data_IF_771935382000
#
_entry.id   IF_771935382000
#
_cell.length_a   1.000
_cell.length_b   1.000
_cell.length_c   1.000
_cell.angle_alpha   90.00
_cell.angle_beta   90.00
_cell.angle_gamma   90.00
#
_symmetry.space_group_name_H-M   'P 1'
#
loop_
_entity.id
_entity.type
_entity.pdbx_description
1 polymer ?
#
# COMPACT_ATOMS: atom_id res chain seq x y z
N UNK A 1 -4.12 -15.83 18.26
CA UNK A 1 -3.84 -14.66 17.70
C UNK A 1 -2.62 -15.15 16.64
N UNK A 2 -1.80 -16.58 16.75
CA UNK A 2 -1.00 -17.34 16.21
C UNK A 2 -1.59 -17.42 15.25
N UNK A 3 -2.72 -18.34 15.37
CA UNK A 3 -3.43 -18.87 14.52
C UNK A 3 -3.85 -17.85 13.58
N UNK A 4 -4.68 -16.92 13.35
CA UNK A 4 -4.90 -16.28 12.40
C UNK A 4 -3.88 -15.49 11.61
N UNK A 5 -2.87 -15.12 12.51
CA UNK A 5 -0.94 -14.84 11.42
C UNK A 5 -1.06 -15.82 10.51
N UNK A 6 -0.58 -17.24 10.65
CA UNK A 6 -0.72 -18.32 9.85
C UNK A 6 -1.69 -18.78 9.18
N UNK A 7 -3.16 -18.78 9.47
CA UNK A 7 -4.21 -18.78 8.49
C UNK A 7 -4.18 -17.85 7.50
N UNK A 8 -3.45 -16.25 7.43
CA UNK A 8 -3.62 -15.38 6.88
C UNK A 8 -2.19 -15.82 6.01
N UNK A 9 -0.97 -16.09 6.42
CA UNK A 9 0.02 -16.78 5.54
C UNK A 9 -0.63 -17.71 4.72
N UNK A 10 -1.17 -18.58 4.89
CA UNK A 10 -1.31 -19.80 4.19
C UNK A 10 -2.29 -19.22 2.83
N UNK A 11 -2.96 -18.37 3.02
CA UNK A 11 -4.03 -18.02 2.12
C UNK A 11 -3.11 -17.16 1.30
N UNK A 12 -2.03 -16.36 1.44
CA UNK A 12 -1.13 -15.53 0.92
C UNK A 12 -0.59 -16.61 -0.15
N UNK A 13 0.22 -17.32 0.65
CA UNK A 13 0.82 -18.10 -0.18
C UNK A 13 -0.03 -18.91 -1.69
N UNK A 14 -1.03 -19.47 -1.10
CA UNK A 14 -2.02 -20.09 -2.20
C UNK A 14 -2.35 -19.27 -2.90
N UNK A 15 -2.43 -17.57 -3.24
CA UNK A 15 -3.39 -16.90 -4.14
C UNK A 15 -1.64 -16.23 -4.55
N UNK A 16 -0.83 -15.86 -4.29
CA UNK A 16 0.32 -15.09 -4.44
C UNK A 16 0.67 -15.29 -5.94
N UNK A 17 0.91 -16.47 -7.00
CA UNK A 17 1.07 -16.45 -8.04
C UNK A 17 0.10 -15.69 -8.80
N UNK A 18 -1.21 -16.38 -8.51
CA UNK A 18 -2.33 -15.45 -9.41
C UNK A 18 -2.44 -14.07 -9.12
N UNK A 19 -2.15 -13.52 -7.86
CA UNK A 19 -1.88 -12.35 -7.52
C UNK A 19 -0.73 -11.47 -8.69
N UNK A 20 0.41 -12.16 -8.48
CA UNK A 20 1.60 -11.44 -9.26
C UNK A 20 1.01 -11.36 -10.42
N UNK A 21 0.66 -12.63 -11.23
CA UNK A 21 0.31 -12.53 -12.59
C UNK A 21 -0.55 -11.70 -13.19
N UNK A 22 -1.85 -11.76 -12.64
CA UNK A 22 -3.01 -10.38 -12.38
C UNK A 22 -2.16 -9.06 -12.37
N UNK A 23 -1.87 -8.69 -11.50
CA UNK A 23 -1.05 -7.32 -11.34
C UNK A 23 0.56 -7.06 -12.17
N UNK A 24 0.51 -8.03 -13.40
CA UNK A 24 1.36 -7.47 -14.50
C UNK A 24 0.11 -7.03 -15.58
N UNK A 25 -0.59 -6.88 -15.33
CA UNK A 25 -1.49 -6.28 -16.66
C UNK A 25 -1.22 -4.93 -16.84
N UNK A 26 -0.98 -4.74 -18.16
CA UNK A 26 -0.58 -3.18 -18.93
C UNK A 26 -1.62 -1.93 -18.35
N UNK A 27 -2.80 -2.17 -18.06
CA UNK A 27 -3.62 -1.06 -17.31
C UNK A 27 -3.89 -1.08 -15.88
N UNK A 28 -2.88 -2.06 -15.26
CA UNK A 28 -2.94 -2.06 -13.71
C UNK A 28 -1.77 -1.00 -13.40
N UNK A 29 -0.04 -1.76 -14.34
CA UNK A 29 0.71 -0.90 -14.11
C UNK A 29 0.82 0.14 -14.58
N UNK A 30 0.31 0.64 -15.40
CA UNK A 30 -0.26 2.51 -15.71
C UNK A 30 -1.03 3.04 -15.05
N UNK A 31 -2.24 2.74 -14.69
CA UNK A 31 -3.05 3.29 -13.58
C UNK A 31 -2.13 3.25 -12.17
N UNK A 32 -1.26 2.51 -11.49
CA UNK A 32 -0.43 2.57 -10.64
C UNK A 32 0.80 4.04 -10.96
N UNK A 33 1.18 3.58 -11.99
CA UNK A 33 2.84 4.85 -12.69
C UNK A 33 1.76 6.25 -12.35
N UNK A 34 0.70 6.25 -12.92
CA UNK A 34 -0.08 7.00 -13.14
C UNK A 34 -0.50 7.81 -11.27
N UNK A 35 -0.87 7.28 -10.72
CA UNK A 35 -0.84 6.98 -9.34
C UNK A 35 -0.05 7.59 -8.34
N UNK A 36 0.86 7.31 -8.24
CA UNK A 36 2.33 7.14 -7.83
C UNK A 36 2.97 8.96 -8.07
N UNK A 37 3.19 9.18 -9.86
CA UNK A 37 3.54 10.33 -10.30
C UNK A 37 2.39 11.50 -10.13
N UNK A 38 0.81 11.38 -10.11
CA UNK A 38 0.67 12.60 -8.85
C UNK A 38 0.40 12.89 -7.58
N UNK A 39 0.80 11.64 -6.86
CA UNK A 39 1.53 11.76 -5.66
C UNK A 39 2.47 12.07 -5.33
N UNK A 40 3.52 11.80 -5.63
CA UNK A 40 5.05 12.86 -5.77
C UNK A 40 5.26 13.74 -6.42
N UNK A 41 4.18 14.20 -7.42
CA UNK A 41 4.19 15.73 -8.34
C UNK A 41 5.03 16.82 -7.68
N UNK A 42 4.13 17.26 -6.26
CA UNK A 42 4.74 18.20 -5.34
C UNK A 42 5.87 18.00 -4.37
N UNK A 43 6.43 16.81 -4.39
CA UNK A 43 7.26 16.95 -2.97
C UNK A 43 8.57 16.63 -3.40
N UNK A 44 9.16 17.66 -3.91
CA UNK A 44 10.75 17.92 -4.07
C UNK A 44 11.67 17.30 -2.93
N UNK A 45 11.13 17.74 -2.05
CA UNK A 45 12.13 17.72 -0.63
C UNK A 45 12.40 15.89 -0.25
N UNK A 46 11.90 14.60 -1.35
CA UNK A 46 11.84 13.64 -1.32
C UNK A 46 12.89 13.19 -2.63
N UNK A 47 12.98 14.30 -3.66
CA UNK A 47 13.63 14.07 -4.95
C UNK A 47 15.15 14.01 -4.59
N UNK A 48 15.89 13.63 -5.18
CA UNK A 48 17.46 13.21 -5.59
C UNK A 48 18.57 13.07 -4.42
N UNK A 49 17.59 12.66 -3.37
CA UNK A 49 18.82 13.04 -1.73
C UNK A 49 19.04 11.37 -1.38
N UNK A 50 19.42 10.51 -2.14
CA UNK A 50 19.66 9.27 -1.99
C UNK A 50 19.38 8.61 -0.54
N UNK A 51 17.67 8.81 -0.61
CA UNK A 51 17.31 8.45 0.82
C UNK A 51 17.01 6.73 1.11
N UNK A 52 17.12 6.72 2.77
CA UNK A 52 17.62 4.77 2.91
C UNK A 52 15.73 4.98 3.23
N UNK A 53 15.47 3.93 2.85
CA UNK A 53 14.36 3.62 2.64
C UNK A 53 13.99 1.79 3.50
N UNK A 54 12.92 2.27 4.51
CA UNK A 54 12.21 0.75 4.86
C UNK A 54 10.72 0.19 4.27
N UNK A 55 10.87 -0.81 3.80
CA UNK A 55 9.36 -1.22 3.18
C UNK A 55 8.95 -2.46 4.01
N UNK A 56 8.25 -2.50 5.13
CA UNK A 56 7.46 -3.30 5.99
C UNK A 56 6.51 -4.02 5.03
N UNK A 57 6.64 -5.16 5.45
CA UNK A 57 4.77 -6.20 4.76
C UNK A 57 5.18 -5.83 2.95
N UNK A 58 6.66 -6.05 2.56
CA UNK A 58 7.06 -5.78 1.56
C UNK A 58 6.32 -6.26 -0.03
N UNK A 59 5.83 -7.89 0.01
CA UNK A 59 5.38 -8.54 -0.97
C UNK A 59 6.27 -8.81 -1.52
N UNK A 60 6.42 -8.41 -2.72
CA UNK A 60 7.02 -8.20 -3.97
C UNK A 60 7.97 -6.78 -4.24
N UNK A 61 8.29 -6.19 -3.44
CA UNK A 61 9.08 -5.17 -2.95
C UNK A 61 8.66 -3.94 -4.23
N UNK A 62 7.50 -3.90 -3.98
CA UNK A 62 7.14 -2.72 -5.43
C UNK A 62 7.41 -1.10 -4.77
N UNK A 63 7.77 -0.70 -3.78
CA UNK A 63 8.01 0.07 -3.02
C UNK A 63 9.09 0.44 -3.23
N UNK A 64 10.48 -0.23 -3.34
CA UNK A 64 11.22 0.63 -4.32
C UNK A 64 11.03 0.84 -5.82
N UNK A 65 10.76 0.43 -6.37
CA UNK A 65 10.42 0.25 -8.04
C UNK A 65 9.82 1.88 -8.02
N UNK A 66 8.69 2.36 -7.01
CA UNK A 66 7.57 3.25 -7.18
C UNK A 66 8.56 4.44 -6.86
N UNK A 67 9.38 4.58 -5.63
CA UNK A 67 10.48 5.14 -5.11
C UNK A 67 11.25 5.63 -6.14
N UNK A 68 12.10 4.95 -6.91
CA UNK A 68 13.17 5.41 -7.83
C UNK A 68 12.54 6.00 -9.06
N UNK A 69 11.46 5.51 -9.48
CA UNK A 69 10.76 6.06 -11.02
C UNK A 69 10.11 7.36 -10.43
N UNK A 70 9.96 7.99 -9.14
CA UNK A 70 9.42 9.04 -9.15
C UNK A 70 10.52 10.42 -8.11
N UNK A 71 10.89 9.53 -7.11
CA UNK A 71 11.81 10.95 -6.55
C UNK A 71 13.57 10.38 -6.85
N UNK A 72 13.72 8.99 -7.61
CA UNK A 72 15.63 9.26 -7.78
C UNK A 72 15.54 7.66 -7.26
N UNK A 73 17.35 7.91 -7.90
CA UNK A 73 18.00 7.15 -6.92
C UNK A 73 17.93 6.87 -5.62
N UNK A 74 17.74 5.73 -4.75
CA UNK A 74 17.50 5.66 -3.53
C UNK A 74 19.85 5.01 -2.80
N UNK A 75 19.41 5.56 -1.92
CA UNK A 75 20.64 5.19 -1.02
C UNK A 75 20.69 4.09 -0.23
N UNK A 76 19.83 3.29 -0.25
CA UNK A 76 19.83 2.41 0.31
C UNK A 76 18.28 1.92 0.72
N UNK A 77 17.85 0.43 0.64
CA UNK A 77 16.81 0.33 0.21
C UNK A 77 16.55 -1.23 0.82
N UNK A 78 15.74 -1.53 2.30
CA UNK A 78 15.87 -2.45 3.06
C UNK A 78 14.00 -2.98 3.05
N UNK A 79 13.54 -4.13 2.79
CA UNK A 79 12.62 -4.89 2.79
C UNK A 79 12.00 -6.11 3.65
N UNK A 80 11.31 -6.42 4.00
CA UNK A 80 10.58 -7.43 4.76
C UNK A 80 9.17 -7.98 4.74
N UNK A 81 9.25 -9.02 4.49
CA UNK A 81 7.86 -9.79 4.71
C UNK A 81 7.56 -11.07 5.81
N UNK A 82 6.60 -11.09 6.28
CA UNK A 82 6.47 -13.01 7.25
C UNK A 82 6.39 -13.62 6.34
N UNK A 83 5.72 -13.91 4.75
CA UNK A 83 6.65 -15.22 3.87
C UNK A 83 7.70 -15.37 3.18
N UNK A 84 8.19 -16.07 3.82
CA UNK A 84 9.52 -16.70 3.48
C UNK A 84 9.37 -17.20 1.73
N UNK A 85 8.07 -17.77 1.28
CA UNK A 85 7.80 -17.72 -0.86
C UNK A 85 7.91 -16.43 -1.38
N UNK A 86 7.18 -15.48 -0.80
CA UNK A 86 7.41 -14.36 -1.47
C UNK A 86 8.55 -13.47 -1.40
N UNK A 87 9.29 -13.93 -0.38
CA UNK A 87 10.59 -13.28 -0.04
C UNK A 87 11.77 -14.28 -0.42
N UNK A 88 11.96 -15.60 -1.09
CA UNK A 88 12.66 -16.07 -1.99
C UNK A 88 12.16 -16.01 -3.41
N UNK A 89 11.05 -15.60 -3.97
CA UNK A 89 10.52 -15.01 -5.18
C UNK A 89 11.17 -14.24 -5.57
N UNK A 90 11.07 -12.84 -4.61
CA UNK A 90 11.83 -11.77 -5.04
C UNK A 90 13.00 -11.72 -4.64
N UNK A 91 14.02 -12.53 -4.19
CA UNK A 91 15.48 -12.75 -4.14
C UNK A 91 15.66 -13.71 -5.47
N UNK A 92 15.10 -14.61 -6.08
CA UNK A 92 15.24 -14.93 -7.16
C UNK A 92 14.82 -13.61 -8.63
N UNK A 93 13.84 -13.06 -8.29
CA UNK A 93 13.93 -11.94 -9.17
C UNK A 93 14.74 -11.25 -9.33
N UNK A 94 15.22 -10.86 -8.14
CA UNK A 94 16.35 -9.59 -7.89
C UNK A 94 17.40 -10.02 -6.18
N UNK A 95 18.45 -11.04 -6.99
CA UNK A 95 19.52 -11.07 -5.85
C UNK A 95 20.16 -10.54 -4.90
N UNK A 96 20.51 -9.68 -5.60
CA UNK A 96 20.97 -8.20 -4.69
C UNK A 96 20.43 -7.33 -3.92
N UNK A 97 18.57 -7.52 -4.11
CA UNK A 97 18.26 -6.74 -3.67
C UNK A 97 18.24 -7.14 -1.83
N UNK A 98 17.75 -5.95 -0.65
CA UNK A 98 18.22 -6.48 0.45
C UNK A 98 16.27 -6.77 1.00
N UNK A 99 15.96 -7.75 1.10
CA UNK A 99 15.29 -8.19 1.58
C UNK A 99 14.78 -10.06 2.45
N UNK A 100 14.35 -9.62 3.25
CA UNK A 100 14.20 -10.89 4.39
C UNK A 100 12.66 -11.08 5.09
N UNK A 101 12.82 -12.28 5.39
CA UNK A 101 12.21 -13.08 6.35
C UNK A 101 11.65 -12.29 7.81
N UNK A 102 10.41 -11.63 8.37
CA UNK A 102 10.91 -11.04 9.13
C UNK A 102 9.25 -10.78 9.75
N UNK A 103 8.11 -10.63 10.92
CA UNK A 103 7.37 -10.20 10.98
C UNK A 103 7.15 -8.96 11.52
N UNK A 104 6.34 -7.95 11.00
CA UNK A 104 6.11 -6.64 11.13
C UNK A 104 5.74 -6.07 12.84
N UNK A 105 4.86 -7.13 13.62
CA UNK A 105 4.95 -7.12 14.86
C UNK A 105 5.99 -7.23 15.37
N UNK A 106 7.15 -7.89 15.75
CA UNK A 106 8.17 -8.40 15.81
C UNK A 106 9.33 -7.13 15.66
N UNK A 107 9.40 -6.59 14.26
CA UNK A 107 10.54 -6.34 13.98
C UNK A 107 11.12 -5.20 15.17
N UNK A 108 12.19 -5.22 15.24
CA UNK A 108 12.77 -4.31 16.16
C UNK A 108 14.39 -3.87 15.20
N UNK A 109 14.55 -2.66 15.52
CA UNK A 109 15.97 -2.22 14.82
C UNK A 109 16.10 -0.74 15.47
N UNK A 110 17.31 -0.78 15.31
CA UNK A 110 18.18 0.82 15.72
C UNK A 110 18.29 1.65 14.56
N UNK A 111 18.14 0.90 13.22
CA UNK A 111 18.18 1.73 12.43
C UNK A 111 16.94 2.62 11.79
N UNK A 112 17.32 3.86 11.20
CA UNK A 112 16.47 4.96 10.88
C UNK A 112 16.62 4.92 9.34
N UNK A 113 15.28 5.30 8.65
CA UNK A 113 15.14 5.78 7.36
C UNK A 113 14.60 6.72 7.17
N UNK A 114 14.95 7.60 5.64
CA UNK A 114 14.28 8.61 5.59
C UNK A 114 12.62 8.58 5.51
N UNK A 115 12.67 7.40 4.37
CA UNK A 115 11.37 6.84 4.03
C UNK A 115 10.75 5.52 4.70
N UNK A 116 9.91 5.22 5.82
CA UNK A 116 8.95 4.23 5.46
C UNK A 116 7.48 3.91 4.73
N UNK A 117 7.56 2.91 3.67
CA UNK A 117 6.07 2.82 2.54
C UNK A 117 5.70 1.18 3.03
N UNK A 118 4.86 1.62 3.34
CA UNK A 118 3.35 0.25 3.41
C UNK A 118 2.27 0.38 2.19
N UNK A 119 2.53 -0.66 1.14
CA UNK A 119 1.28 -0.74 0.24
C UNK A 119 0.22 -1.90 0.58
N UNK A 120 -0.53 -1.28 1.35
CA UNK A 120 -1.55 -2.66 0.74
C UNK A 120 -1.59 -3.37 1.97
N UNK A 121 -0.74 -3.18 3.42
CA UNK A 121 0.01 -3.84 4.31
C UNK A 121 -0.76 -4.16 5.67
N UNK A 122 -0.97 -3.11 6.55
CA UNK A 122 -2.07 -2.52 7.46
C UNK A 122 -2.75 -3.58 7.79
N UNK A 123 -4.02 -3.40 6.67
CA UNK A 123 -5.07 -3.92 7.14
C UNK A 123 -5.12 -5.28 7.36
N UNK A 124 -3.63 -6.31 7.05
CA UNK A 124 -3.87 -7.50 7.48
C UNK A 124 -2.94 -7.81 8.49
N UNK A 125 -3.10 -6.71 9.42
CA UNK A 125 -2.84 -6.69 10.97
C UNK A 125 -3.65 -6.35 11.79
N UNK A 126 -4.87 -6.03 11.62
CA UNK A 126 -5.98 -5.25 12.58
C UNK A 126 -5.46 -4.93 13.62
N UNK A 127 -5.52 -6.49 14.68
CA UNK A 127 -5.36 -6.15 15.67
C UNK A 127 -4.53 -5.75 16.57
N UNK A 128 -2.92 -5.77 15.64
CA UNK A 128 -1.66 -5.05 15.93
C UNK A 128 -1.27 -3.85 15.44
N UNK A 129 -2.32 -3.02 14.20
CA UNK A 129 -1.73 -1.77 13.49
C UNK A 129 -0.89 -0.82 14.41
N UNK A 130 -2.08 -0.64 15.83
CA UNK A 130 -1.22 0.32 16.88
C UNK A 130 0.63 -0.10 17.14
N UNK A 131 0.44 -0.80 17.81
CA UNK A 131 1.92 -1.23 17.65
C UNK A 131 3.20 -1.46 17.02
N UNK A 132 2.08 -1.68 15.39
CA UNK A 132 3.25 -1.93 14.73
C UNK A 132 3.72 -0.34 14.09
N UNK A 133 2.19 0.73 14.10
CA UNK A 133 3.14 1.92 13.90
C UNK A 133 3.56 2.62 14.65
N UNK A 134 3.40 2.62 16.03
CA UNK A 134 4.27 2.89 16.99
C UNK A 134 5.82 2.19 17.32
N UNK A 135 6.13 1.21 16.83
CA UNK A 135 7.86 0.46 16.64
C UNK A 135 7.85 0.71 15.49
N UNK A 136 7.38 1.11 14.13
CA UNK A 136 7.78 2.16 13.15
C UNK A 136 8.06 3.24 13.19
N UNK A 137 7.50 4.22 13.88
CA UNK A 137 8.09 5.56 13.96
C UNK A 137 8.96 5.56 14.93
N UNK A 138 10.00 4.72 15.53
CA UNK A 138 11.14 4.78 16.18
C UNK A 138 12.28 4.50 14.92
N UNK A 139 11.49 3.78 14.00
CA UNK A 139 12.80 3.37 13.04
C UNK A 139 12.61 4.88 11.66
N UNK A 140 11.84 5.45 11.84
CA UNK A 140 11.53 6.97 11.05
C UNK A 140 12.63 7.86 11.78
N UNK A 141 13.59 8.52 10.80
CA UNK A 141 14.33 9.64 10.93
C UNK A 141 13.44 11.13 11.32
N UNK A 142 13.85 12.24 12.03
CA UNK A 142 13.54 13.45 12.20
C UNK A 142 13.33 13.71 10.91
N UNK A 143 11.73 14.55 10.53
CA UNK A 143 11.53 15.11 9.37
C UNK A 143 11.08 13.77 8.02
N UNK A 144 11.52 12.40 8.27
CA UNK A 144 11.22 10.99 8.04
C UNK A 144 9.43 10.89 7.30
N UNK A 145 9.39 10.71 6.11
CA UNK A 145 8.40 10.52 5.29
C UNK A 145 8.01 9.17 6.28
N UNK A 146 6.65 8.76 6.28
CA UNK A 146 5.95 7.53 6.60
C UNK A 146 4.67 7.64 5.34
N UNK A 147 5.21 6.78 3.90
CA UNK A 147 3.66 6.35 3.32
C UNK A 147 3.16 5.66 2.96
N UNK A 148 1.68 5.66 3.05
CA UNK A 148 1.05 4.80 3.05
C UNK A 148 -0.09 4.16 2.30
N UNK A 149 -0.44 3.66 1.76
CA UNK A 149 -1.58 3.34 0.74
C UNK A 149 -2.38 2.22 1.45
N UNK A 150 -3.64 2.41 2.16
CA UNK A 150 -4.57 1.39 2.36
C UNK A 150 -5.74 1.36 2.09
N UNK A 151 -6.67 -0.03 1.57
CA UNK A 151 -8.02 0.01 1.54
C UNK A 151 -8.87 0.61 2.44
N UNK A 152 -9.85 1.41 1.70
CA UNK A 152 -10.72 2.32 2.83
C UNK A 152 -12.10 2.72 2.45
N UNK A 153 -13.12 2.66 3.41
CA UNK A 153 -14.65 2.88 3.08
C UNK A 153 -15.27 4.17 4.06
N UNK A 154 -15.47 4.74 3.64
CA UNK A 154 -15.79 6.02 3.71
C UNK A 154 -17.23 6.55 3.69
N UNK A 155 -18.16 5.57 2.76
CA UNK A 155 -19.27 5.80 2.42
C UNK A 155 -20.28 4.41 3.06
N UNK A 156 -21.11 4.55 3.63
CA UNK A 156 -21.51 2.98 4.05
C UNK A 156 -22.49 2.42 2.66
N UNK A 157 -22.74 2.90 2.03
CA UNK A 157 -22.90 2.36 1.06
C UNK A 157 -22.10 1.58 0.05
N UNK A 158 -21.31 1.98 -0.17
CA UNK A 158 -19.74 1.27 -0.62
C UNK A 158 -19.20 0.24 0.27
N UNK A 159 -19.05 0.20 1.49
CA UNK A 159 -19.15 -0.83 2.32
C UNK A 159 -20.04 -1.85 2.28
N UNK A 160 -21.39 -1.59 2.31
CA UNK A 160 -21.78 -2.75 2.17
C UNK A 160 -21.68 -3.77 0.91
N UNK A 161 -22.04 -2.97 -0.23
CA UNK A 161 -21.24 -3.51 -1.45
C UNK A 161 -20.21 -4.31 -1.47
N UNK A 162 -19.13 -3.75 -1.25
CA UNK A 162 -17.64 -3.98 -0.65
C UNK A 162 -17.58 -5.94 0.05
N UNK A 163 -18.55 -5.43 1.44
CA UNK A 163 -18.80 -6.69 2.44
C UNK A 163 -20.07 -8.12 1.56
N UNK A 164 -20.35 -7.56 0.34
CA UNK A 164 -21.38 -8.33 -0.41
C UNK A 164 -19.75 -9.36 -1.19
N UNK A 165 -19.30 -8.68 -1.71
CA UNK A 165 -17.99 -8.68 -2.87
C UNK A 165 -17.26 -9.86 -2.19
N UNK A 166 -16.60 -9.06 -1.16
CA UNK A 166 -15.59 -10.25 0.22
C UNK A 166 -16.33 -11.16 0.71
N UNK A 167 -17.78 -11.31 0.66
CA UNK A 167 -18.51 -12.70 1.18
C UNK A 167 -18.60 -13.60 0.63
N UNK A 168 -18.57 -13.30 -1.47
CA UNK A 168 -18.82 -14.05 -2.59
C UNK A 168 -17.28 -14.55 -3.38
N UNK A 169 -15.84 -13.84 -3.04
CA UNK A 169 -15.12 -14.00 -3.53
C UNK A 169 -13.84 -14.65 -2.58
N UNK A 170 -13.58 -15.57 -2.81
CA UNK A 170 -12.64 -16.66 -2.09
C UNK A 170 -11.05 -15.53 -2.07
N UNK A 171 -10.91 -14.82 -2.42
CA UNK A 171 -9.75 -14.23 -2.71
C UNK A 171 -9.01 -12.89 -1.47
N UNK A 172 -10.72 -12.91 -0.75
CA UNK A 172 -10.41 -11.95 0.20
C UNK A 172 -11.23 -12.23 1.34
N UNK A 173 -9.89 -12.49 2.28
CA UNK A 173 -10.24 -13.28 3.52
C UNK A 173 -11.10 -12.01 5.09
N UNK A 174 -12.13 -12.11 4.89
CA UNK A 174 -13.09 -11.16 6.03
C UNK A 174 -12.77 -11.45 7.70
N UNK A 175 -12.20 -12.43 8.01
CA UNK A 175 -11.24 -12.66 9.01
C UNK A 175 -10.22 -11.93 9.67
N UNK A 176 -9.26 -11.92 8.59
CA UNK A 176 -8.15 -11.84 8.84
C UNK A 176 -7.87 -9.83 7.55
N UNK A 177 -8.52 -9.86 7.23
CA UNK A 177 -8.52 -8.55 6.27
C UNK A 177 -9.65 -7.98 6.93
N UNK A 178 -9.61 -6.20 7.09
CA UNK A 178 -10.33 -5.23 7.56
C UNK A 178 -9.78 -3.83 7.06
N UNK A 179 -10.70 -3.50 5.85
CA UNK A 179 -10.55 -2.14 5.96
C UNK A 179 -10.69 -1.02 6.50
N UNK A 180 -9.93 0.02 6.45
CA UNK A 180 -10.31 1.24 7.33
C UNK A 180 -11.17 2.13 7.09
N UNK A 181 -11.54 2.79 8.56
CA UNK A 181 -12.47 3.64 8.22
C UNK A 181 -11.35 5.29 7.96
N UNK A 182 -11.15 5.79 7.19
CA UNK A 182 -10.35 7.28 7.01
C UNK A 182 -10.10 7.94 8.17
N UNK A 183 -10.72 8.25 9.54
CA UNK A 183 -10.84 8.38 10.79
C UNK A 183 -10.42 7.46 11.58
N UNK A 184 -10.20 6.13 11.39
CA UNK A 184 -9.16 4.84 12.02
C UNK A 184 -7.96 5.07 11.66
N UNK A 185 -7.85 5.23 10.28
CA UNK A 185 -6.62 5.29 9.68
C UNK A 185 -5.82 6.40 9.65
N UNK A 186 -6.50 7.45 10.06
CA UNK A 186 -5.53 8.80 10.22
C UNK A 186 -5.39 9.07 11.99
N UNK A 187 -6.48 8.18 12.78
CA UNK A 187 -6.08 8.80 14.42
C UNK A 187 -5.03 7.32 14.49
N UNK A 188 -5.06 6.30 13.85
CA UNK A 188 -3.90 5.47 14.28
C UNK A 188 -2.18 5.92 14.09
N UNK A 189 -2.31 6.80 13.31
CA UNK A 189 -1.05 7.82 13.19
C UNK A 189 -0.84 9.11 13.82
N UNK A 190 -2.12 9.79 13.75
CA UNK A 190 -2.08 10.93 14.85
C UNK A 190 -1.23 11.02 16.49
N UNK A 191 -2.29 9.59 16.61
CA UNK A 191 -2.31 9.01 18.25
C UNK A 191 -0.69 8.48 18.29
N UNK A 192 -0.10 8.36 17.92
CA UNK A 192 0.95 7.86 17.84
C UNK A 192 2.40 8.46 17.51
N UNK A 193 1.78 10.06 17.43
CA UNK A 193 2.91 11.12 17.65
C UNK A 193 3.14 11.25 16.17
N UNK A 194 2.82 11.23 14.81
CA UNK A 194 3.25 11.81 13.64
C UNK A 194 2.19 12.67 13.29
N UNK A 195 2.54 13.42 12.25
CA UNK A 195 1.59 14.50 11.45
C UNK A 195 1.08 14.15 9.84
N UNK A 196 -0.25 14.64 9.48
CA UNK A 196 -0.59 14.22 8.40
C UNK A 196 0.11 15.14 7.30
N UNK A 197 0.81 14.83 6.47
CA UNK A 197 1.38 15.97 5.60
C UNK A 197 1.05 15.91 4.39
N UNK A 198 0.23 14.81 3.52
CA UNK A 198 -0.47 14.85 2.94
C UNK A 198 -1.27 13.86 2.40
N UNK A 199 -2.27 13.63 1.93
CA UNK A 199 -3.84 12.58 1.75
C UNK A 199 -4.11 12.56 0.53
N UNK A 200 -4.50 11.62 -0.55
CA UNK A 200 -4.94 11.63 -1.85
C UNK A 200 -6.01 10.46 -1.68
N UNK A 201 -7.10 10.20 -2.58
CA UNK A 201 -8.44 9.23 -2.30
C UNK A 201 -8.27 8.64 -3.85
N UNK A 202 -6.92 7.86 -4.07
CA UNK A 202 -7.01 7.30 -5.48
C UNK A 202 -8.21 6.38 -5.82
N UNK A 203 -8.69 5.68 -4.71
CA UNK A 203 -9.74 4.40 -5.21
C UNK A 203 -11.35 4.75 -5.14
N UNK A 204 -11.33 6.01 -6.63
CA UNK A 204 -12.28 6.36 -7.15
C UNK A 204 -12.63 5.36 -8.96
N UNK A 205 -13.31 5.71 -9.95
CA UNK A 205 -13.55 4.89 -11.19
C UNK A 205 -12.34 4.12 -11.98
N UNK A 206 -11.17 4.69 -11.97
CA UNK A 206 -10.28 4.39 -13.05
C UNK A 206 -9.42 2.79 -11.63
N UNK A 207 -9.62 3.38 -10.35
CA UNK A 207 -9.47 2.03 -9.41
C UNK A 207 -9.94 0.87 -9.31
N UNK A 208 -11.61 1.12 -9.30
CA UNK A 208 -12.84 0.19 -9.39
C UNK A 208 -11.56 -0.71 -10.85
N UNK A 209 -11.77 -0.10 -12.00
CA UNK A 209 -11.55 -0.68 -13.42
C UNK A 209 -10.68 -1.56 -13.32
N UNK A 210 -9.12 -1.22 -12.64
CA UNK A 210 -7.86 -1.06 -12.98
C UNK A 210 -6.98 -2.01 -12.31
N UNK A 211 -7.57 -1.45 -10.69
CA UNK A 211 -6.68 -1.78 -9.69
C UNK A 211 -6.80 -2.97 -9.16
N UNK A 212 -7.55 -3.58 -9.59
CA UNK A 212 -7.86 -5.30 -8.85
C UNK A 212 -7.83 -6.36 -10.02
N UNK A 213 -7.55 -6.46 -10.90
CA UNK A 213 -7.50 -7.13 -12.13
C UNK A 213 -7.71 -8.66 -11.97
N UNK A 214 -7.42 -9.02 -10.42
CA UNK A 214 -6.77 -10.28 -9.71
C UNK A 214 -8.62 -11.10 -9.68
N UNK A 215 -9.01 -9.41 -9.17
CA UNK A 215 -10.61 -10.14 -8.60
C UNK A 215 -11.54 -9.51 -9.24
N UNK A 216 -11.40 -9.15 -10.31
CA UNK A 216 -12.66 -8.17 -11.54
C UNK A 216 -11.84 -8.12 -12.77
N UNK A 217 -11.39 -9.04 -12.93
CA UNK A 217 -10.72 -9.20 -14.61
C UNK A 217 -12.24 -8.63 -15.91
N UNK A 218 -13.37 -8.88 -15.58
CA UNK A 218 -14.00 -8.33 -16.31
C UNK A 218 -13.93 -6.69 -16.71
N UNK A 219 -13.83 -5.92 -15.44
CA UNK A 219 -13.41 -5.01 -15.93
C UNK A 219 -12.29 -3.90 -16.12
N UNK A 220 -11.25 -4.96 -16.08
CA UNK A 220 -9.93 -4.50 -17.19
C UNK A 220 -9.86 -4.87 -18.49
N UNK A 221 -11.18 -3.88 -19.30
CA UNK A 221 -11.25 -3.67 -20.87
C UNK A 221 -10.41 -2.84 -21.18
N UNK A 222 -9.91 -2.63 -22.26
CA UNK A 222 -9.77 -1.53 -22.96
C UNK A 222 -8.50 -1.38 -23.02
N UNK A 223 -7.88 0.03 -23.32
CA UNK A 223 -5.97 0.17 -23.28
C UNK A 223 -5.93 1.34 -22.46
N UNK A 224 -4.59 1.97 -21.98
CA UNK A 224 -4.15 2.86 -21.63
C UNK A 224 -5.04 3.79 -21.97
N UNK A 225 -5.33 4.14 -23.05
CA UNK A 225 -5.84 5.58 -23.13
C UNK A 225 -7.41 5.45 -22.50
N UNK A 226 -7.79 4.36 -22.20
CA UNK A 226 -9.20 4.69 -21.46
C UNK A 226 -8.65 4.32 -20.06
N UNK A 227 -7.72 4.27 -19.72
CA UNK A 227 -6.80 4.32 -17.95
C UNK A 227 -6.71 6.08 -17.77
N UNK A 228 -5.81 6.26 -18.42
CA UNK A 228 -5.76 7.14 -18.66
C UNK A 228 -6.89 8.58 -18.83
N UNK A 229 -7.70 8.34 -19.39
CA UNK A 229 -9.16 8.95 -18.98
C UNK A 229 -9.98 9.08 -18.04
N UNK A 230 -10.10 7.44 -17.56
CA UNK A 230 -10.64 7.33 -16.22
C UNK A 230 -9.96 8.38 -15.04
N UNK A 231 -8.29 7.99 -15.00
CA UNK A 231 -7.69 8.77 -14.26
C UNK A 231 -7.73 9.88 -14.21
N UNK A 232 -7.67 10.75 -15.04
CA UNK A 232 -8.02 11.75 -15.27
C UNK A 232 -9.20 12.71 -14.86
N UNK A 233 -10.20 12.08 -15.02
CA UNK A 233 -11.76 12.25 -14.26
C UNK A 233 -11.71 12.47 -12.28
N UNK A 234 -10.88 11.21 -12.24
CA UNK A 234 -10.81 10.87 -10.90
C UNK A 234 -9.88 11.52 -10.05
N UNK A 235 -8.94 12.30 -10.92
CA UNK A 235 -7.88 13.33 -10.80
C UNK A 235 -8.82 14.89 -10.22
N UNK A 236 -9.79 15.09 -10.70
CA UNK A 236 -10.14 15.88 -9.74
C UNK A 236 -11.04 15.91 -8.85
N UNK A 237 -10.93 14.66 -8.00
CA UNK A 237 -11.61 14.41 -6.81
C UNK A 237 -10.65 13.70 -5.97
N UNK A 238 -9.59 14.14 -6.15
CA UNK A 238 -7.85 13.01 -5.54
C UNK A 238 -7.89 13.71 -3.92
N UNK A 239 -8.17 15.08 -3.80
CA UNK A 239 -8.02 15.86 -2.86
C UNK A 239 -9.48 17.06 -2.12
N UNK A 240 -10.20 16.15 -2.91
CA UNK A 240 -11.47 16.99 -2.12
C UNK A 240 -12.22 15.84 -1.47
N UNK A 241 -13.22 16.89 -1.02
CA UNK A 241 -14.55 15.70 -0.08
C UNK A 241 -15.31 15.29 -0.89
N UNK A 242 -15.79 15.24 -1.98
CA UNK A 242 -16.08 13.85 -2.81
C UNK A 242 -15.06 12.63 -3.20
N UNK A 243 -14.20 12.73 -3.03
CA UNK A 243 -13.34 11.54 -3.40
C UNK A 243 -12.85 11.35 -2.12
N UNK A 244 -12.55 12.08 -1.12
CA UNK A 244 -12.12 11.47 0.51
C UNK A 244 -14.03 11.00 0.69
N UNK A 245 -14.69 10.89 0.56
CA UNK A 245 -16.59 9.98 0.35
C UNK A 245 -16.51 8.80 -0.10
N UNK A 246 -16.33 9.29 -1.23
CA UNK A 246 -16.53 7.74 -2.22
C UNK A 246 -15.08 6.87 -2.55
N UNK A 247 -13.70 7.05 -2.65
CA UNK A 247 -12.84 6.26 -2.28
C UNK A 247 -12.75 5.21 -1.58
N UNK A 248 -12.12 4.28 -1.81
CA UNK A 248 -11.78 2.60 -1.81
C UNK A 248 -10.40 2.75 -1.16
N UNK A 249 -9.67 3.44 -1.27
CA UNK A 249 -8.66 3.92 -0.60
C UNK A 249 -7.94 4.83 -0.91
N UNK A 250 -7.09 4.93 0.02
CA UNK A 250 -6.14 6.07 0.26
C UNK A 250 -4.78 5.85 0.69
N UNK A 251 -4.13 6.72 0.02
CA UNK A 251 -2.70 7.28 0.11
C UNK A 251 -2.65 8.59 0.78
N UNK A 252 -1.58 8.19 2.22
CA UNK A 252 -1.37 9.21 2.67
C UNK A 252 0.04 9.58 2.63
N UNK A 253 0.73 10.28 3.63
CA UNK A 253 2.04 10.93 3.97
C UNK A 253 2.26 10.99 5.48
N UNK A 254 2.84 10.96 5.81
CA UNK A 254 2.63 11.48 7.31
C UNK A 254 4.01 11.43 7.53
N UNK A 255 4.58 12.57 8.59
CA UNK A 255 5.65 13.10 9.10
C UNK A 255 6.12 12.67 10.85
N UNK A 256 7.22 12.72 11.46
CA UNK A 256 7.08 13.31 12.61
C UNK A 256 8.62 14.20 12.92
N UNK A 257 8.44 15.09 13.91
CA UNK A 257 9.28 16.17 14.11
C UNK A 257 10.59 16.04 14.47
#
# INVERSE_FOLDING_TARGET
MSDLIEQQREHFENISEKYYNARKSTNHLYLKELMWRFFFKNKTQLKDNQLSVLEPMCGYSEGKSILERNIGVLGSYEGFDYSSVLVEKVKEMNPDLNVYVQDVSTFKSDKKFDVIIIIGGLHHVPSMCEEVVQNLRNNLKSQGAFIVLEPTHNNIIFRKIRERIYNKNTLFDQETEKAFRLKELNNLFLNNGYKLADQMYPGLLSYILFYNPDAFPFLNIGGKGLVKLAFKIDSFFFRNYIGRKLSFATLSMFTID
#
